data_IF_819770947744
#
_entry.id   IF_819770947744
#
_cell.length_a   1.000
_cell.length_b   1.000
_cell.length_c   1.000
_cell.angle_alpha   90.00
_cell.angle_beta   90.00
_cell.angle_gamma   90.00
#
_symmetry.space_group_name_H-M   'P 1'
#
loop_
_entity.id
_entity.type
_entity.pdbx_description
1 polymer ?
#
# COMPACT_ATOMS: atom_id res chain seq x y z
N UNK A 1 56.75 85.36 4.10
CA UNK A 1 57.56 84.37 5.00
C UNK A 1 56.42 83.88 6.43
N UNK A 2 56.05 82.65 6.52
CA UNK A 2 56.04 82.00 8.24
C UNK A 2 54.39 81.93 8.90
N UNK A 3 53.69 81.24 9.02
CA UNK A 3 52.87 80.90 10.11
C UNK A 3 52.91 79.38 10.33
N UNK A 4 53.28 78.90 11.39
CA UNK A 4 53.55 77.70 11.74
C UNK A 4 52.33 77.01 12.80
N UNK A 5 51.85 76.05 12.76
CA UNK A 5 50.95 74.50 12.99
C UNK A 5 50.67 75.40 14.82
N UNK A 6 49.79 74.80 14.66
CA UNK A 6 49.08 73.86 16.10
C UNK A 6 47.98 73.34 16.25
N UNK A 7 48.30 72.62 17.06
CA UNK A 7 46.68 71.33 17.82
C UNK A 7 46.91 69.88 16.70
N UNK A 8 46.70 68.65 17.79
CA UNK A 8 46.37 67.81 17.76
C UNK A 8 44.66 67.57 17.50
N UNK A 9 44.47 66.56 17.29
CA UNK A 9 43.01 65.35 18.00
C UNK A 9 43.20 64.57 16.70
N UNK A 10 43.18 62.87 16.99
CA UNK A 10 42.30 62.30 17.07
C UNK A 10 41.80 61.42 16.04
N UNK A 11 41.32 60.57 15.77
CA UNK A 11 40.48 59.39 15.00
C UNK A 11 40.32 59.49 13.38
N UNK A 12 40.64 58.50 13.25
CA UNK A 12 40.29 57.77 12.00
C UNK A 12 40.67 56.73 11.49
N UNK A 13 40.26 55.66 11.85
CA UNK A 13 40.34 53.83 11.60
C UNK A 13 40.44 53.80 10.12
N UNK A 14 41.45 53.01 9.95
CA UNK A 14 41.83 52.99 8.42
C UNK A 14 40.96 51.76 7.70
N UNK A 15 40.34 52.25 6.98
CA UNK A 15 39.56 51.50 5.92
C UNK A 15 39.96 50.61 5.48
N UNK A 16 39.29 49.38 5.56
CA UNK A 16 38.89 47.70 4.64
C UNK A 16 38.02 46.95 4.64
N UNK A 17 37.19 47.03 3.59
CA UNK A 17 35.60 46.25 3.11
C UNK A 17 36.13 44.72 3.16
N UNK A 18 35.42 44.12 3.75
CA UNK A 18 34.19 43.01 2.93
C UNK A 18 32.90 42.33 3.05
N UNK A 19 32.23 43.02 1.85
CA UNK A 19 30.86 42.58 1.65
C UNK A 19 31.03 40.79 2.10
N UNK A 20 30.67 40.25 3.10
CA UNK A 20 30.03 39.04 3.40
C UNK A 20 28.49 38.61 3.24
N UNK A 21 28.05 38.79 2.18
CA UNK A 21 26.64 38.14 1.86
C UNK A 21 26.74 36.94 2.75
N UNK A 22 25.63 37.24 3.65
CA UNK A 22 24.83 35.53 4.90
C UNK A 22 24.58 34.65 3.85
N UNK A 23 25.45 33.89 3.76
CA UNK A 23 24.78 32.69 3.34
C UNK A 23 23.94 31.62 4.28
N UNK A 24 23.07 31.89 4.58
CA UNK A 24 22.21 31.21 5.23
C UNK A 24 22.16 29.54 4.95
N UNK A 25 22.35 28.54 5.71
CA UNK A 25 22.26 27.45 4.98
C UNK A 25 20.85 26.70 4.87
N UNK A 26 20.65 26.85 3.43
CA UNK A 26 19.66 26.40 2.62
C UNK A 26 19.27 24.78 3.36
N UNK A 27 19.06 24.69 4.12
CA UNK A 27 18.15 23.10 4.63
C UNK A 27 17.83 22.78 3.19
N UNK A 28 18.45 21.90 2.84
CA UNK A 28 17.68 20.98 1.37
C UNK A 28 17.21 19.95 2.40
N UNK A 29 16.02 20.20 2.70
CA UNK A 29 14.59 19.40 3.50
C UNK A 29 14.86 18.41 1.78
N UNK A 30 15.74 17.05 2.18
CA UNK A 30 15.43 16.09 1.56
C UNK A 30 14.15 15.91 2.07
N UNK A 31 13.01 16.06 0.91
CA UNK A 31 11.80 15.06 0.83
C UNK A 31 12.38 14.23 0.71
N UNK A 32 12.02 13.30 1.77
CA UNK A 32 12.34 11.91 2.08
C UNK A 32 10.74 11.67 0.73
N UNK A 33 10.96 11.58 -0.35
CA UNK A 33 9.90 10.67 -0.86
C UNK A 33 9.27 9.56 -0.54
N UNK A 34 7.81 10.35 0.57
CA UNK A 34 7.21 8.81 1.44
C UNK A 34 6.58 7.57 0.19
N UNK A 35 7.32 6.65 1.21
CA UNK A 35 7.27 5.25 0.03
C UNK A 35 5.31 5.71 -0.11
N UNK A 36 4.99 5.34 -1.04
CA UNK A 36 3.91 5.01 -1.16
C UNK A 36 2.89 4.31 -0.50
N UNK A 37 1.62 4.89 -0.05
CA UNK A 37 1.43 4.34 1.70
C UNK A 37 1.37 2.26 1.24
N UNK A 38 2.07 1.78 1.34
CA UNK A 38 2.53 0.52 1.58
C UNK A 38 1.68 0.01 2.79
N UNK A 39 0.05 -0.30 2.04
CA UNK A 39 -0.98 -1.17 2.84
C UNK A 39 -0.26 -2.38 3.32
N UNK A 40 -0.40 -2.51 4.72
CA UNK A 40 -0.52 -3.64 5.61
C UNK A 40 -1.14 -3.81 6.54
N UNK A 41 -2.41 -4.34 6.63
CA UNK A 41 -3.48 -4.54 7.32
C UNK A 41 -3.74 -5.98 7.31
N UNK A 42 -5.20 -6.69 8.44
CA UNK A 42 -5.60 -7.46 8.17
C UNK A 42 -7.07 -7.67 7.22
N UNK A 43 -7.44 -6.31 6.91
CA UNK A 43 -8.50 -6.00 6.38
C UNK A 43 -8.17 -4.68 5.56
N UNK A 44 -9.00 -5.30 3.62
CA UNK A 44 -8.30 -4.10 2.92
C UNK A 44 -9.33 -3.89 2.02
N UNK A 45 -9.53 -2.78 1.57
CA UNK A 45 -10.81 -2.43 0.74
C UNK A 45 -10.70 -1.96 -0.70
N UNK A 46 -11.16 -2.64 -1.86
CA UNK A 46 -11.13 -1.95 -2.96
C UNK A 46 -12.30 -2.07 -3.75
N UNK A 47 -11.77 -1.27 -5.34
CA UNK A 47 -12.43 -1.48 -5.86
C UNK A 47 -11.95 -2.33 -7.41
N UNK A 48 -11.91 -3.32 -7.66
CA UNK A 48 -11.84 -4.52 -8.85
C UNK A 48 -12.87 -4.19 -10.17
N UNK A 49 -12.11 -2.71 -11.48
CA UNK A 49 -12.84 -2.59 -12.38
C UNK A 49 -13.27 -3.52 -13.16
N UNK A 50 -14.52 -3.81 -14.01
CA UNK A 50 -15.43 -4.89 -14.43
C UNK A 50 -14.58 -4.75 -16.31
N UNK A 51 -15.00 -5.68 -17.12
CA UNK A 51 -14.60 -5.86 -18.52
C UNK A 51 -13.70 -6.89 -18.76
N UNK A 52 -13.96 -7.86 -17.69
CA UNK A 52 -13.36 -9.21 -18.48
C UNK A 52 -12.05 -9.40 -17.80
N UNK A 53 -11.53 -10.73 -16.67
CA UNK A 53 -10.35 -11.25 -16.41
C UNK A 53 -9.66 -10.15 -15.88
N UNK A 54 -10.18 -9.19 -15.14
CA UNK A 54 -9.35 -8.16 -14.14
C UNK A 54 -8.99 -8.79 -12.88
N UNK A 55 -7.85 -8.04 -12.45
CA UNK A 55 -7.34 -8.66 -11.19
C UNK A 55 -6.66 -8.01 -10.68
N UNK A 56 -6.69 -8.26 -9.35
CA UNK A 56 -5.65 -7.39 -8.40
C UNK A 56 -4.89 -8.68 -7.84
N UNK A 57 -3.79 -8.18 -7.66
CA UNK A 57 -2.40 -9.37 -6.69
C UNK A 57 -2.33 -8.47 -5.55
N UNK A 58 -2.66 -9.40 -4.71
CA UNK A 58 -2.38 -8.73 -2.77
C UNK A 58 -1.29 -10.12 -2.05
N UNK A 59 -0.35 -9.23 -1.94
CA UNK A 59 0.85 -10.02 -0.88
C UNK A 59 -0.19 -10.31 0.40
N UNK A 60 0.27 -11.50 1.24
CA UNK A 60 -0.43 -12.25 1.93
C UNK A 60 0.71 -13.05 3.31
N UNK A 61 0.95 -12.32 4.40
CA UNK A 61 2.25 -13.27 4.87
C UNK A 61 1.61 -13.27 6.12
N UNK A 62 1.58 -14.85 6.54
CA UNK A 62 1.36 -15.45 7.44
C UNK A 62 1.98 -15.14 9.01
N UNK A 63 0.90 -14.57 10.07
CA UNK A 63 1.26 -14.05 11.23
C UNK A 63 1.91 -14.84 12.31
N UNK A 64 1.56 -16.29 12.20
CA UNK A 64 1.94 -17.52 12.96
C UNK A 64 1.66 -18.39 12.23
N UNK A 65 2.87 -19.95 11.95
CA UNK A 65 2.63 -21.16 11.44
C UNK A 65 1.00 -21.69 11.94
N UNK A 66 0.56 -22.26 11.01
CA UNK A 66 -1.01 -22.88 11.37
C UNK A 66 -2.24 -22.42 10.17
N UNK A 67 -3.88 -22.11 10.46
CA UNK A 67 -4.64 -21.78 9.46
C UNK A 67 -5.01 -20.72 9.57
N UNK A 68 -4.45 -19.79 8.22
CA UNK A 68 -5.04 -18.81 7.34
C UNK A 68 -6.18 -18.95 7.13
N UNK A 69 -7.12 -18.05 7.31
CA UNK A 69 -8.64 -17.59 6.85
C UNK A 69 -8.89 -16.67 6.30
N UNK A 70 -9.16 -16.39 4.91
CA UNK A 70 -9.55 -15.25 4.15
C UNK A 70 -11.10 -15.00 4.03
N UNK A 71 -11.67 -13.70 4.39
CA UNK A 71 -13.27 -13.70 4.11
C UNK A 71 -13.10 -12.14 3.21
N UNK A 72 -13.36 -12.98 2.11
CA UNK A 72 -14.02 -11.51 0.95
C UNK A 72 -15.70 -11.24 1.68
N UNK A 73 -16.02 -10.11 1.26
CA UNK A 73 -17.41 -9.24 1.47
C UNK A 73 -17.21 -8.74 0.12
N UNK A 74 -18.53 -8.45 -0.64
CA UNK A 74 -18.69 -8.53 -2.17
C UNK A 74 -19.93 -7.57 -1.81
N UNK A 75 -19.94 -6.47 -3.08
CA UNK A 75 -21.72 -5.63 -3.43
C UNK A 75 -22.62 -6.59 -3.87
N UNK A 76 -22.33 -7.64 -4.46
CA UNK A 76 -23.05 -8.50 -4.72
C UNK A 76 -23.56 -9.90 -4.01
N UNK A 77 -24.76 -9.97 -3.99
CA UNK A 77 -25.29 -11.67 -3.52
C UNK A 77 -24.38 -12.31 -4.31
N UNK A 78 -23.79 -13.70 -4.21
CA UNK A 78 -23.76 -14.81 -4.86
C UNK A 78 -22.01 -14.68 -5.68
N UNK A 79 -21.12 -13.80 -4.89
CA UNK A 79 -19.96 -13.65 -6.17
C UNK A 79 -19.72 -14.80 -6.99
N UNK A 80 -19.56 -15.94 -6.57
CA UNK A 80 -18.94 -16.89 -7.36
C UNK A 80 -20.37 -16.58 -9.22
N UNK A 81 -21.78 -17.03 -8.87
CA UNK A 81 -22.08 -17.26 -9.85
C UNK A 81 -22.09 -15.43 -10.56
N UNK A 82 -21.67 -14.74 -9.64
CA UNK A 82 -21.26 -13.68 -10.94
C UNK A 82 -19.70 -12.61 -11.10
N UNK A 83 -19.50 -14.40 -10.79
CA UNK A 83 -17.99 -13.63 -11.54
C UNK A 83 -17.05 -13.01 -10.99
N UNK A 84 -16.85 -13.09 -9.83
CA UNK A 84 -16.21 -12.69 -9.08
C UNK A 84 -15.80 -13.01 -7.49
N UNK A 85 -14.66 -13.38 -7.25
CA UNK A 85 -14.00 -14.30 -6.05
C UNK A 85 -12.54 -13.75 -6.01
N UNK A 86 -11.94 -14.41 -5.09
CA UNK A 86 -10.33 -14.67 -5.15
C UNK A 86 -9.95 -16.07 -5.30
N UNK A 87 -8.68 -16.37 -5.55
CA UNK A 87 -7.47 -17.57 -4.92
C UNK A 87 -6.78 -17.33 -4.38
N UNK A 88 -6.08 -18.17 -3.77
CA UNK A 88 -4.67 -18.05 -3.06
C UNK A 88 -3.77 -18.94 -3.12
N UNK A 89 -2.75 -18.31 -3.30
CA UNK A 89 -1.31 -18.55 -4.14
C UNK A 89 -0.13 -18.93 -3.14
N UNK A 90 0.40 -20.01 -3.29
CA UNK A 90 2.07 -20.19 -2.30
C UNK A 90 2.81 -19.51 -3.23
N UNK A 91 3.83 -19.53 -3.43
CA UNK A 91 5.46 -19.03 -4.05
C UNK A 91 5.44 -19.86 -5.13
N UNK A 92 5.57 -21.30 -5.49
CA UNK A 92 5.55 -22.22 -6.08
C UNK A 92 4.48 -21.94 -7.08
N UNK A 93 3.36 -22.12 -6.80
CA UNK A 93 2.45 -22.17 -7.13
C UNK A 93 1.61 -20.55 -8.41
N UNK A 94 2.66 -19.75 -7.90
CA UNK A 94 2.52 -18.08 -7.97
C UNK A 94 3.62 -18.14 -9.46
N UNK A 95 5.14 -18.65 -9.13
CA UNK A 95 5.66 -19.03 -10.21
C UNK A 95 5.57 -19.55 -11.64
N UNK A 96 4.39 -20.75 -11.18
CA UNK A 96 3.86 -21.12 -12.13
C UNK A 96 2.77 -20.88 -12.98
N UNK A 97 2.02 -19.67 -12.24
CA UNK A 97 0.89 -19.09 -12.97
C UNK A 97 1.78 -17.82 -13.89
N UNK A 98 3.11 -17.12 -13.27
CA UNK A 98 3.81 -16.18 -14.47
C UNK A 98 4.00 -16.80 -15.52
N UNK A 99 4.81 -18.27 -15.36
CA UNK A 99 4.98 -19.34 -15.95
C UNK A 99 3.82 -19.42 -17.31
N UNK A 100 2.98 -18.54 -17.05
CA UNK A 100 1.56 -19.36 -18.33
C UNK A 100 0.63 -20.41 -17.82
N UNK A 101 0.70 -20.70 -16.61
CA UNK A 101 0.19 -22.19 -16.21
C UNK A 101 -1.27 -20.89 -15.76
N UNK A 102 -2.61 -22.13 -15.44
CA UNK A 102 -4.01 -21.01 -14.97
C UNK A 102 -4.11 -21.51 -13.61
N UNK A 103 -4.36 -20.17 -13.22
CA UNK A 103 -4.64 -19.97 -11.73
C UNK A 103 -5.52 -20.90 -11.08
N UNK A 104 -6.36 -21.32 -11.88
CA UNK A 104 -7.69 -22.31 -11.35
C UNK A 104 -6.79 -23.81 -10.95
N UNK A 105 -6.17 -24.02 -11.88
CA UNK A 105 -5.09 -25.68 -11.94
C UNK A 105 -3.94 -25.61 -10.89
N UNK A 106 -3.45 -24.19 -9.98
CA UNK A 106 -2.60 -24.24 -9.05
C UNK A 106 -3.16 -23.43 -8.24
N UNK A 107 -3.97 -23.14 -7.53
CA UNK A 107 -4.52 -22.91 -6.23
C UNK A 107 -4.46 -23.56 -5.43
N UNK A 108 -4.18 -22.87 -3.75
CA UNK A 108 -3.91 -23.70 -2.60
C UNK A 108 -5.25 -23.56 -1.92
N UNK A 109 -6.26 -22.56 -2.43
CA UNK A 109 -7.32 -22.09 -1.80
C UNK A 109 -8.52 -21.28 -2.81
N UNK A 110 -9.44 -21.30 -2.75
CA UNK A 110 -10.63 -20.11 -3.57
C UNK A 110 -11.42 -20.07 -2.66
N UNK A 111 -11.90 -19.05 -2.60
CA UNK A 111 -12.93 -17.89 -1.96
C UNK A 111 -14.77 -18.82 -2.81
N UNK A 112 -15.29 -19.48 -1.16
CA UNK A 112 -16.09 -20.14 -1.56
C UNK A 112 -17.86 -19.79 -0.60
N UNK A 113 -18.73 -19.41 -1.37
CA UNK A 113 -19.93 -18.86 -0.62
C UNK A 113 -20.78 -19.93 0.12
N UNK A 114 -20.16 -21.29 0.59
CA UNK A 114 -20.34 -21.97 0.76
C UNK A 114 -19.81 -22.65 2.51
N UNK A 115 -18.70 -21.65 2.59
CA UNK A 115 -17.72 -21.60 3.40
C UNK A 115 -18.08 -21.11 5.23
N UNK A 116 -19.29 -20.40 4.89
CA UNK A 116 -19.67 -20.10 6.41
C UNK A 116 -21.00 -20.72 6.32
N UNK A 117 -21.60 -21.48 7.18
CA UNK A 117 -22.52 -22.22 6.90
C UNK A 117 -23.75 -21.40 7.90
N UNK A 118 -24.73 -21.04 7.13
CA UNK A 118 -25.63 -19.71 6.45
C UNK A 118 -25.07 -18.68 6.87
N UNK A 119 -24.02 -17.94 6.18
CA UNK A 119 -23.07 -17.22 6.14
C UNK A 119 -24.26 -16.39 5.41
N UNK A 120 -23.79 -14.95 5.11
CA UNK A 120 -24.48 -14.09 3.95
C UNK A 120 -24.07 -14.63 2.65
N UNK A 121 -24.98 -14.26 1.49
CA UNK A 121 -24.69 -14.56 -0.08
C UNK A 121 -23.77 -14.12 -0.58
N UNK A 122 -23.72 -12.47 0.04
CA UNK A 122 -22.29 -11.60 -0.41
C UNK A 122 -21.21 -11.73 0.06
N UNK A 123 -20.80 -13.17 0.71
CA UNK A 123 -19.80 -13.33 1.30
C UNK A 123 -18.93 -14.85 0.66
N UNK A 124 -17.84 -14.81 0.92
CA UNK A 124 -16.95 -15.86 0.22
C UNK A 124 -15.76 -15.88 1.92
N UNK A 125 -15.52 -17.35 2.04
CA UNK A 125 -14.40 -17.61 2.57
C UNK A 125 -13.76 -18.85 2.18
N UNK A 126 -12.45 -18.88 2.76
CA UNK A 126 -11.23 -19.87 2.07
C UNK A 126 -10.19 -20.21 3.01
N UNK A 127 -10.23 -21.54 3.77
CA UNK A 127 -8.67 -21.22 4.52
C UNK A 127 -7.63 -22.39 3.93
N UNK A 128 -6.68 -22.44 4.78
CA UNK A 128 -5.66 -23.15 4.61
C UNK A 128 -4.56 -22.95 5.22
N UNK A 129 -4.25 -24.15 5.63
CA UNK A 129 -2.46 -24.33 6.40
C UNK A 129 -1.45 -23.84 5.58
N UNK A 130 -1.11 -22.51 6.53
CA UNK A 130 0.61 -21.97 6.30
C UNK A 130 1.39 -22.70 6.62
N UNK A 131 2.24 -23.11 5.42
CA UNK A 131 3.56 -23.80 5.49
C UNK A 131 4.96 -22.90 5.09
N UNK A 132 4.38 -22.10 4.09
CA UNK A 132 5.87 -21.01 3.72
C UNK A 132 5.61 -19.67 4.76
N UNK A 133 6.41 -18.90 4.14
CA UNK A 133 6.16 -17.82 4.84
C UNK A 133 5.42 -16.68 3.90
N UNK A 134 5.77 -16.78 2.81
CA UNK A 134 4.43 -15.59 1.93
C UNK A 134 3.73 -16.37 1.05
N UNK A 135 2.45 -15.59 0.43
CA UNK A 135 1.49 -16.09 -0.19
C UNK A 135 0.85 -15.02 -0.91
N UNK A 136 0.40 -15.51 -2.18
CA UNK A 136 -0.44 -14.21 -2.82
C UNK A 136 -2.13 -14.06 -3.19
N UNK A 137 -2.67 -13.37 -2.87
CA UNK A 137 -4.10 -13.37 -2.99
C UNK A 137 -4.36 -13.05 -4.47
N UNK A 138 -5.29 -13.54 -5.25
CA UNK A 138 -5.63 -12.45 -6.59
C UNK A 138 -6.87 -12.66 -6.36
N UNK A 139 -7.61 -11.56 -6.23
CA UNK A 139 -8.89 -11.14 -6.52
C UNK A 139 -8.99 -10.56 -7.80
N UNK A 140 -10.15 -11.34 -8.60
CA UNK A 140 -10.84 -11.55 -10.05
C UNK A 140 -12.09 -10.72 -9.75
N UNK A 141 -12.30 -10.01 -11.21
CA UNK A 141 -13.42 -9.71 -11.50
C UNK A 141 -13.25 -10.15 -13.23
N UNK A 142 -13.83 -11.39 -13.57
CA UNK A 142 -14.92 -11.71 -15.00
C UNK A 142 -15.71 -11.22 -15.53
N UNK A 143 -16.71 -10.54 -14.59
CA UNK A 143 -18.18 -9.73 -14.88
C UNK A 143 -17.55 -8.45 -15.54
N UNK A 144 -18.70 -8.06 -16.40
CA UNK A 144 -18.81 -6.66 -17.11
C UNK A 144 -18.88 -5.30 -16.62
N UNK A 145 -19.31 -5.64 -15.07
CA UNK A 145 -19.29 -4.18 -13.99
C UNK A 145 -18.01 -4.49 -12.98
N UNK A 146 -17.81 -2.73 -12.57
CA UNK A 146 -17.05 -2.85 -11.28
C UNK A 146 -17.67 -3.48 -10.18
N UNK A 147 -16.74 -4.18 -9.25
CA UNK A 147 -16.77 -4.39 -7.94
C UNK A 147 -16.20 -4.09 -6.86
N UNK A 148 -17.00 -3.79 -6.07
CA UNK A 148 -16.58 -3.63 -4.89
C UNK A 148 -16.08 -4.79 -3.45
N UNK A 149 -14.77 -5.04 -3.09
CA UNK A 149 -14.69 -6.03 -2.44
C UNK A 149 -14.32 -5.42 -1.07
N UNK A 150 -14.06 -6.08 0.37
CA UNK A 150 -13.40 -5.87 1.62
C UNK A 150 -12.89 -7.29 1.93
N UNK A 151 -11.81 -7.51 2.13
CA UNK A 151 -11.45 -8.92 2.12
C UNK A 151 -10.58 -8.53 3.33
N UNK A 152 -10.78 -9.57 4.35
CA UNK A 152 -10.50 -9.59 5.33
C UNK A 152 -9.23 -10.90 6.15
N UNK A 153 -8.32 -11.06 6.28
CA UNK A 153 -7.52 -12.22 6.95
C UNK A 153 -7.38 -12.08 8.32
N UNK A 154 -7.34 -13.28 8.89
CA UNK A 154 -7.28 -13.98 9.94
C UNK A 154 -5.64 -14.63 9.86
N UNK A 155 -4.83 -14.19 11.30
CA UNK A 155 -3.46 -14.95 11.53
C UNK A 155 -2.30 -14.72 10.09
N UNK A 156 -3.00 -13.63 9.55
CA UNK A 156 -2.08 -12.85 8.58
C UNK A 156 -2.30 -11.40 8.29
N UNK A 157 -1.58 -10.85 7.31
CA UNK A 157 -0.95 -9.53 6.95
C UNK A 157 -1.78 -9.41 5.75
N UNK A 158 -2.19 -8.46 5.39
CA UNK A 158 -2.10 -8.61 3.51
C UNK A 158 -0.96 -7.29 3.31
N UNK A 159 -0.62 -7.41 2.01
CA UNK A 159 0.32 -6.59 1.85
C UNK A 159 -0.53 -6.17 0.24
N UNK A 160 -0.28 -4.48 0.07
CA UNK A 160 -0.52 -4.17 -1.27
C UNK A 160 0.64 -3.18 -1.62
N UNK A 161 1.32 -3.58 -2.62
CA UNK A 161 2.53 -2.86 -3.05
C UNK A 161 2.21 -2.07 -4.71
N UNK A 162 0.70 -2.35 -4.99
CA UNK A 162 0.33 -1.25 -6.40
C UNK A 162 -0.77 -0.58 -6.31
N UNK A 163 -0.75 0.01 -5.07
CA UNK A 163 -2.24 0.87 -4.73
C UNK A 163 -3.48 0.50 -4.70
N UNK A 164 -3.77 -0.56 -5.63
CA UNK A 164 -5.43 -0.94 -5.96
C UNK A 164 -6.12 -1.28 -4.63
N UNK A 165 -5.74 -1.29 -3.48
CA UNK A 165 -6.78 -1.34 -2.43
C UNK A 165 -5.94 -0.25 -0.96
N UNK A 166 -7.35 -0.02 -0.41
CA UNK A 166 -6.33 0.57 1.07
C UNK A 166 -6.94 0.19 2.23
N UNK A 167 -6.85 0.06 3.29
CA UNK A 167 -6.64 -0.39 4.76
C UNK A 167 -7.74 0.07 5.59
N UNK A 168 -8.53 -0.34 6.17
CA UNK A 168 -9.16 0.67 7.29
C UNK A 168 -8.65 1.05 8.17
N UNK A 169 -7.77 1.94 8.23
CA UNK A 169 -6.92 2.89 9.70
C UNK A 169 -6.00 3.08 8.50
N UNK A 170 -6.00 3.44 7.21
CA UNK A 170 -5.42 4.48 6.32
C UNK A 170 -6.60 5.84 6.00
N UNK A 171 -7.22 6.14 7.16
CA UNK A 171 -7.49 7.71 7.29
C UNK A 171 -6.41 8.74 7.02
N UNK A 172 -6.56 9.33 5.77
CA UNK A 172 -6.14 10.35 5.29
C UNK A 172 -5.12 11.27 6.68
N UNK A 173 -3.83 11.08 6.62
CA UNK A 173 -2.95 12.23 7.45
C UNK A 173 -3.29 13.17 6.56
N UNK A 174 -3.83 13.95 5.68
CA UNK A 174 -3.55 14.91 4.95
C UNK A 174 -4.35 16.19 5.64
N UNK A 175 -3.27 17.15 6.80
CA UNK A 175 -3.28 18.45 6.06
C UNK A 175 -3.82 19.28 7.05
N UNK A 176 -3.77 19.60 8.11
CA UNK A 176 -3.42 21.35 8.72
C UNK A 176 -2.35 21.61 9.44
N UNK A 177 -1.47 22.10 8.91
CA UNK A 177 -0.46 23.10 10.05
C UNK A 177 -0.74 24.34 8.92
N UNK A 178 -1.78 25.20 8.84
CA UNK A 178 -1.76 26.87 8.37
C UNK A 178 -1.10 27.79 9.78
#
# INVERSE_FOLDING_TARGET
>A
MTQTKWHRFLTGALVAALLLTTFAPVAMAAEQAQPAAQVSASEVKGTITGGQFAKIWLGLTPENPGTVTLTAVWDRANPEENGVGFYVLNENNLSAVLAGQRIQDNNIASGSTNFFLNGPDNQQGASFRATGPAYTVVVYNDSASDANFTLTASNAVITDDSGQVTSEGAMMEDEEAT
#
